data_IF_436108199860
#
_entry.id   IF_436108199860
#
_cell.length_a   1.000
_cell.length_b   1.000
_cell.length_c   1.000
_cell.angle_alpha   90.00
_cell.angle_beta   90.00
_cell.angle_gamma   90.00
#
_symmetry.space_group_name_H-M   'P 1'
#
loop_
_entity.id
_entity.type
_entity.pdbx_description
1 polymer ?
#
# COMPACT_ATOMS: atom_id res chain seq x y z
N UNK A 1 11.03 20.22 1.03
CA UNK A 1 10.25 18.79 1.07
C UNK A 1 10.11 18.47 -0.42
N UNK A 2 10.08 16.88 0.10
CA UNK A 2 10.01 15.79 -0.86
C UNK A 2 8.48 15.47 -0.59
N UNK A 3 7.49 15.12 -2.13
CA UNK A 3 5.83 14.43 -2.46
C UNK A 3 6.00 13.32 -1.31
N UNK A 4 4.82 13.35 -0.85
CA UNK A 4 4.44 12.51 0.11
C UNK A 4 3.17 11.29 -0.30
N UNK A 5 3.12 10.07 -0.30
CA UNK A 5 1.29 9.52 -0.73
C UNK A 5 1.18 9.03 0.68
N UNK A 6 0.20 8.23 0.79
CA UNK A 6 -0.92 7.70 1.80
C UNK A 6 -0.99 6.70 1.42
N UNK A 7 -0.83 5.58 1.30
CA UNK A 7 -1.71 4.58 1.37
C UNK A 7 -2.90 3.81 2.00
N UNK A 8 -4.15 3.60 1.80
CA UNK A 8 -5.26 2.68 2.87
C UNK A 8 -5.93 2.29 1.82
N UNK A 9 -6.15 1.02 2.92
CA UNK A 9 -7.23 0.13 2.35
C UNK A 9 -8.25 0.13 3.69
N UNK A 10 -9.62 -0.30 3.56
CA UNK A 10 -10.29 -1.12 4.24
C UNK A 10 -11.05 -2.45 3.84
N UNK A 11 -11.57 -3.51 4.55
CA UNK A 11 -12.49 -4.10 3.79
C UNK A 11 -13.97 -3.76 3.91
N UNK A 12 -14.80 -3.89 2.90
CA UNK A 12 -16.45 -3.68 3.60
C UNK A 12 -17.07 -5.59 4.36
N UNK A 13 -16.17 -6.29 3.94
CA UNK A 13 -16.63 -7.45 4.70
C UNK A 13 -15.93 -8.20 6.43
N UNK A 14 -15.02 -7.56 6.12
CA UNK A 14 -14.14 -7.81 7.47
C UNK A 14 -14.03 -6.91 8.71
N UNK A 15 -14.32 -7.30 9.44
CA UNK A 15 -14.55 -5.90 10.36
C UNK A 15 -13.09 -5.66 10.90
N UNK A 16 -12.45 -4.93 11.49
CA UNK A 16 -10.64 -4.90 11.49
C UNK A 16 -10.03 -5.26 10.44
N UNK A 17 -9.96 -5.34 9.19
CA UNK A 17 -9.44 -5.42 8.11
C UNK A 17 -9.06 -4.05 7.37
N UNK A 18 -8.20 -3.34 8.41
CA UNK A 18 -7.72 -1.77 7.40
C UNK A 18 -6.12 -1.45 7.53
N UNK A 19 -5.75 -0.70 6.66
CA UNK A 19 -4.66 -0.46 7.12
C UNK A 19 -4.54 1.15 6.06
N UNK A 20 -3.54 1.94 7.21
CA UNK A 20 -3.19 2.81 6.68
C UNK A 20 -1.63 3.28 6.85
N UNK A 21 -0.95 3.71 5.80
CA UNK A 21 0.72 3.85 5.91
C UNK A 21 0.58 5.34 5.15
N UNK A 22 1.69 5.99 5.36
CA UNK A 22 2.61 7.27 4.88
C UNK A 22 3.75 6.92 4.31
N UNK A 23 4.16 7.46 2.88
CA UNK A 23 5.58 7.37 2.74
C UNK A 23 5.91 8.64 2.10
N UNK A 24 7.31 8.92 1.75
CA UNK A 24 7.76 9.79 1.07
C UNK A 24 7.93 8.95 -0.37
N UNK A 25 8.03 9.80 -1.55
CA UNK A 25 8.48 9.02 -2.83
C UNK A 25 10.06 8.41 -2.82
N UNK A 26 10.98 8.70 -1.41
CA UNK A 26 12.33 8.45 -1.50
C UNK A 26 11.97 7.12 -0.87
N UNK A 27 11.33 6.93 -0.29
CA UNK A 27 10.92 5.78 0.40
C UNK A 27 10.70 4.55 0.13
N UNK A 28 9.53 5.20 -1.26
CA UNK A 28 9.19 4.33 -2.03
C UNK A 28 10.30 4.40 -3.43
N UNK A 29 11.41 4.92 -2.96
CA UNK A 29 12.02 4.77 -4.31
C UNK A 29 11.61 5.29 -5.59
N UNK A 30 10.91 6.03 -5.64
CA UNK A 30 10.54 6.57 -6.57
C UNK A 30 11.04 7.59 -7.36
N UNK A 31 11.55 7.59 -8.65
CA UNK A 31 12.29 8.61 -9.27
C UNK A 31 12.21 10.12 -9.37
N UNK A 32 12.37 11.15 -8.77
CA UNK A 32 11.73 12.49 -8.69
C UNK A 32 11.27 13.21 -10.19
N UNK A 33 11.73 12.28 -11.16
CA UNK A 33 12.18 13.23 -12.72
C UNK A 33 11.39 12.12 -13.93
N UNK A 34 9.97 11.18 -13.28
CA UNK A 34 9.22 10.24 -14.23
C UNK A 34 7.77 11.15 -14.37
N UNK A 35 7.67 10.99 -15.43
CA UNK A 35 6.25 11.57 -16.02
C UNK A 35 5.07 11.12 -15.19
N UNK A 36 4.20 11.81 -15.15
CA UNK A 36 2.94 11.51 -14.41
C UNK A 36 1.94 10.33 -14.87
N UNK A 37 2.47 9.86 -16.06
CA UNK A 37 1.80 8.43 -16.26
C UNK A 37 2.93 7.16 -15.72
N UNK A 38 4.31 7.90 -15.96
CA UNK A 38 5.23 6.71 -15.62
C UNK A 38 5.06 6.53 -13.87
N UNK A 39 4.52 7.51 -13.04
CA UNK A 39 4.19 7.87 -11.56
C UNK A 39 3.11 6.85 -11.20
N UNK A 40 1.94 7.00 -11.97
CA UNK A 40 0.63 6.28 -11.89
C UNK A 40 1.19 4.74 -11.77
N UNK A 41 1.84 3.99 -12.85
CA UNK A 41 1.88 2.77 -13.20
C UNK A 41 2.79 2.02 -12.09
N UNK A 42 3.76 3.07 -11.49
CA UNK A 42 4.53 2.98 -10.17
C UNK A 42 4.04 2.75 -8.97
N UNK A 43 3.23 3.38 -8.47
CA UNK A 43 2.17 3.61 -7.64
C UNK A 43 1.43 2.61 -7.23
N UNK A 44 0.69 2.55 -9.03
CA UNK A 44 -0.27 1.09 -8.63
C UNK A 44 0.49 -0.09 -7.89
N UNK A 45 1.84 -0.51 -9.10
CA UNK A 45 2.33 -1.90 -8.38
C UNK A 45 2.87 -1.78 -6.74
N UNK A 46 3.43 -0.42 -6.42
CA UNK A 46 3.87 -0.55 -5.22
C UNK A 46 2.56 -0.45 -4.35
N UNK A 47 1.62 0.22 -4.34
CA UNK A 47 0.01 -0.37 -3.74
C UNK A 47 -0.30 -1.68 -3.69
N UNK A 48 -0.43 -2.29 -5.03
CA UNK A 48 -0.69 -3.54 -4.93
C UNK A 48 -0.20 -4.66 -4.10
N UNK A 49 1.23 -4.53 -3.87
CA UNK A 49 2.48 -5.60 -3.39
C UNK A 49 2.24 -5.14 -1.75
N UNK A 50 1.97 -3.41 -1.65
CA UNK A 50 1.98 -3.46 -0.20
C UNK A 50 0.24 -3.87 0.20
N UNK A 51 -0.64 -4.26 -0.33
CA UNK A 51 -1.70 -4.49 0.00
C UNK A 51 -1.66 -5.76 0.07
N UNK A 52 -0.70 -7.07 -0.80
CA UNK A 52 -0.66 -8.34 -0.76
C UNK A 52 0.25 -8.73 0.60
N UNK A 53 1.26 -7.83 0.94
CA UNK A 53 1.93 -7.76 2.21
C UNK A 53 0.99 -7.36 3.63
N UNK A 54 0.19 -6.90 3.43
CA UNK A 54 -0.54 -6.30 4.89
C UNK A 54 -1.60 -7.80 4.87
N UNK A 55 -1.99 -7.92 3.87
CA UNK A 55 -2.90 -9.50 3.39
C UNK A 55 -2.35 -10.68 3.93
N UNK A 56 -0.76 -10.89 3.58
CA UNK A 56 -0.36 -12.46 3.69
C UNK A 56 -0.04 -12.59 5.41
N UNK A 57 -1.42 -12.52 5.62
CA UNK A 57 -1.12 -12.59 7.69
C UNK A 57 -1.25 -14.53 7.82
N UNK A 58 -0.14 -14.96 8.83
CA UNK A 58 -0.41 -16.23 9.34
C UNK A 58 -1.51 -16.11 9.99
N UNK A 59 -2.82 -16.88 9.87
CA UNK A 59 -3.83 -17.92 9.79
C UNK A 59 -3.78 -18.78 11.13
N UNK A 60 -4.40 -18.83 12.17
CA UNK A 60 -4.94 -20.08 12.76
C UNK A 60 -6.48 -20.37 12.90
N UNK A 61 -7.12 -20.88 12.72
CA UNK A 61 -8.86 -20.58 12.78
C UNK A 61 -9.18 -21.85 14.27
N UNK A 62 -10.08 -21.27 14.93
CA UNK A 62 -10.41 -21.98 16.01
C UNK A 62 -11.78 -22.40 15.70
N UNK A 63 -12.15 -23.02 16.12
CA UNK A 63 -14.07 -23.84 16.26
C UNK A 63 -14.07 -23.89 17.45
N UNK A 64 -15.26 -23.73 18.50
CA UNK A 64 -15.25 -24.51 19.76
C UNK A 64 -16.90 -25.08 19.27
#
# INVERSE_FOLDING_TARGET
MGKTVTFSFSSSKYEGTEAIETFTFKELGIVENLDDEAVKIEMDRIFQAWVWDKLNIPYSIVIE
#
